data_IF_375552170255
#
_entry.id   IF_375552170255
#
_cell.length_a   1.000
_cell.length_b   1.000
_cell.length_c   1.000
_cell.angle_alpha   90.00
_cell.angle_beta   90.00
_cell.angle_gamma   90.00
#
_symmetry.space_group_name_H-M   'P 1'
#
loop_
_entity.id
_entity.type
_entity.pdbx_description
1 polymer ?
#
# COMPACT_ATOMS: atom_id res chain seq x y z
N UNK A 1 -17.18 2.14 4.56
CA UNK A 1 -17.72 2.02 3.72
C UNK A 1 -17.39 0.54 3.01
N UNK A 2 -18.13 -0.22 2.24
CA UNK A 2 -18.42 -1.43 1.59
C UNK A 2 -18.41 -0.93 -0.12
N UNK A 3 -17.64 -1.60 -1.10
CA UNK A 3 -17.87 -1.72 -1.88
C UNK A 3 -19.26 -2.09 -2.62
N UNK A 4 -20.05 -1.41 -3.34
CA UNK A 4 -21.18 -2.25 -4.05
C UNK A 4 -21.01 -3.45 -4.60
N UNK A 5 -20.07 -3.30 -5.44
CA UNK A 5 -19.96 -4.01 -6.73
C UNK A 5 -18.34 -4.63 -6.77
N UNK A 6 -17.57 -5.85 -6.65
CA UNK A 6 -16.31 -6.22 -6.45
C UNK A 6 -16.29 -6.83 -8.34
N UNK A 7 -15.30 -6.42 -8.67
CA UNK A 7 -15.07 -7.07 -10.38
C UNK A 7 -13.86 -8.12 -10.32
N UNK A 8 -13.73 -9.42 -10.21
CA UNK A 8 -12.39 -9.69 -10.29
C UNK A 8 -12.35 -10.58 -11.82
N UNK A 9 -11.26 -11.69 -12.06
CA UNK A 9 -11.14 -12.05 -13.16
C UNK A 9 -11.78 -13.49 -12.95
N UNK A 10 -11.82 -14.65 -13.68
CA UNK A 10 -12.69 -15.58 -13.71
C UNK A 10 -11.76 -17.06 -13.15
N UNK A 11 -10.55 -16.22 -12.24
CA UNK A 11 -9.71 -17.32 -11.33
C UNK A 11 -10.79 -17.88 -10.28
N UNK A 12 -10.43 -19.56 -10.25
CA UNK A 12 -11.20 -20.34 -9.37
C UNK A 12 -10.85 -19.58 -7.54
N UNK A 13 -9.98 -18.40 -7.35
CA UNK A 13 -9.43 -18.26 -6.02
C UNK A 13 -10.77 -17.11 -5.87
N UNK A 14 -10.97 -16.31 -6.51
CA UNK A 14 -12.45 -15.31 -6.71
C UNK A 14 -13.75 -16.31 -6.62
N UNK A 15 -13.83 -16.95 -7.18
CA UNK A 15 -15.41 -17.56 -6.86
C UNK A 15 -15.01 -19.07 -6.55
N UNK A 16 -15.22 -19.10 -5.11
CA UNK A 16 -15.28 -20.00 -3.59
C UNK A 16 -16.33 -19.63 -3.09
N UNK A 17 -16.63 -20.67 -2.44
CA UNK A 17 -17.93 -20.50 -1.69
C UNK A 17 -17.93 -19.47 0.10
N UNK A 18 -16.66 -19.18 0.11
CA UNK A 18 -16.44 -18.81 1.70
C UNK A 18 -16.05 -17.67 1.04
N UNK A 19 -15.76 -16.60 -0.41
CA UNK A 19 -16.20 -15.46 -0.48
C UNK A 19 -17.80 -14.82 -1.06
N UNK A 20 -18.17 -15.64 -1.62
CA UNK A 20 -19.63 -16.04 -1.93
C UNK A 20 -20.07 -15.56 -0.53
N UNK A 21 -20.19 -16.08 0.52
CA UNK A 21 -20.66 -15.87 1.50
C UNK A 21 -20.60 -14.71 2.21
N UNK A 22 -19.44 -14.06 2.33
CA UNK A 22 -18.89 -12.91 2.49
C UNK A 22 -19.62 -12.02 2.11
N UNK A 23 -19.71 -12.02 0.49
CA UNK A 23 -20.02 -10.75 -0.45
C UNK A 23 -21.46 -10.86 0.15
N UNK A 24 -22.33 -11.98 0.19
CA UNK A 24 -23.80 -12.34 0.62
C UNK A 24 -23.85 -11.33 1.58
N UNK A 25 -23.37 -11.80 2.75
CA UNK A 25 -23.16 -10.96 3.88
C UNK A 25 -23.46 -9.65 4.79
N UNK A 26 -22.12 -9.24 3.29
CA UNK A 26 -21.32 -7.70 3.44
C UNK A 26 -22.44 -6.99 2.17
N UNK A 27 -23.89 -7.23 1.34
CA UNK A 27 -24.06 -6.69 0.49
C UNK A 27 -23.35 -6.45 -0.62
N UNK A 28 -22.05 -7.29 -1.20
CA UNK A 28 -20.85 -6.76 -1.87
C UNK A 28 -21.87 -7.99 -3.18
N UNK A 29 -22.02 -7.24 -4.32
CA UNK A 29 -21.74 -7.87 -5.98
C UNK A 29 -20.87 -8.70 -6.65
N UNK A 30 -20.80 -9.64 -6.71
CA UNK A 30 -19.46 -10.16 -7.38
C UNK A 30 -19.81 -10.13 -8.90
N UNK A 31 -19.17 -9.38 -9.80
CA UNK A 31 -18.98 -9.52 -11.08
C UNK A 31 -17.47 -10.21 -11.48
N UNK A 32 -17.64 -11.51 -12.61
CA UNK A 32 -16.48 -11.74 -13.19
C UNK A 32 -16.42 -11.75 -14.73
N UNK A 33 -15.52 -11.07 -14.61
CA UNK A 33 -14.90 -10.95 -16.54
C UNK A 33 -15.23 -12.26 -17.22
N UNK A 34 -15.44 -12.13 -18.75
CA UNK A 34 -15.49 -13.17 -19.39
C UNK A 34 -14.00 -13.71 -19.83
N UNK A 35 -13.96 -15.13 -19.54
CA UNK A 35 -12.29 -15.25 -20.04
C UNK A 35 -11.85 -14.75 -21.38
N UNK A 36 -10.72 -14.28 -21.54
CA UNK A 36 -10.21 -13.66 -23.06
C UNK A 36 -10.58 -11.95 -23.16
N UNK A 37 -10.74 -11.35 -21.75
CA UNK A 37 -11.32 -9.69 -21.76
C UNK A 37 -10.28 -8.89 -20.65
N UNK A 38 -9.33 -8.82 -21.22
CA UNK A 38 -8.46 -8.44 -20.43
C UNK A 38 -8.27 -7.09 -19.93
N UNK A 39 -8.84 -6.40 -21.12
CA UNK A 39 -9.01 -5.05 -21.04
C UNK A 39 -10.10 -4.74 -19.69
N UNK A 40 -11.33 -5.21 -19.33
CA UNK A 40 -11.74 -5.39 -17.91
C UNK A 40 -10.92 -5.36 -16.60
N UNK A 41 -9.78 -6.12 -17.14
CA UNK A 41 -8.51 -6.23 -15.97
C UNK A 41 -7.70 -5.61 -15.59
N UNK A 42 -7.69 -4.47 -16.86
CA UNK A 42 -6.40 -3.64 -17.10
C UNK A 42 -6.19 -2.49 -16.18
N UNK A 43 -7.59 -2.05 -15.14
CA UNK A 43 -7.35 -1.29 -14.26
C UNK A 43 -6.52 -2.13 -12.85
N UNK A 44 -7.16 -2.64 -12.58
CA UNK A 44 -6.00 -4.05 -11.56
C UNK A 44 -4.69 -3.44 -11.92
N UNK A 45 -4.25 -4.46 -13.46
CA UNK A 45 -3.10 -4.75 -13.71
C UNK A 45 -2.29 -3.88 -13.63
N UNK A 46 -2.74 -2.37 -14.09
CA UNK A 46 -1.61 -1.08 -14.26
C UNK A 46 -1.77 -0.65 -12.75
N UNK A 47 -2.53 -0.71 -12.17
CA UNK A 47 -2.09 -0.35 -10.44
C UNK A 47 -1.13 -1.31 -10.12
N UNK A 48 -1.40 -2.14 -10.04
CA UNK A 48 -0.28 -3.50 -9.21
C UNK A 48 1.08 -3.01 -10.16
N UNK A 49 1.23 -3.18 -11.16
CA UNK A 49 3.03 -2.80 -11.94
C UNK A 49 2.95 -1.59 -11.84
N UNK A 50 2.42 -0.16 -11.41
CA UNK A 50 2.91 0.80 -10.76
C UNK A 50 3.01 0.63 -9.03
N UNK A 51 2.65 -0.04 -8.32
CA UNK A 51 2.63 -0.15 -6.98
C UNK A 51 4.47 -0.75 -7.09
N UNK A 52 4.29 -2.23 -8.04
CA UNK A 52 6.17 -2.56 -7.68
C UNK A 52 6.90 -2.14 -8.37
N UNK A 53 6.89 -1.00 -9.50
CA UNK A 53 7.71 -0.25 -10.32
C UNK A 53 7.80 0.86 -8.88
N UNK A 54 7.10 0.95 -7.99
CA UNK A 54 7.51 1.98 -7.17
C UNK A 54 8.38 1.90 -6.62
N UNK A 55 7.83 -0.11 -5.46
CA UNK A 55 8.00 -0.79 -4.50
C UNK A 55 9.69 -0.50 -5.16
N UNK A 56 10.25 -1.43 -6.20
CA UNK A 56 10.93 -1.56 -6.80
C UNK A 56 12.59 -0.25 -6.93
N UNK A 57 11.88 0.90 -6.92
CA UNK A 57 12.47 1.93 -7.30
C UNK A 57 13.30 2.60 -5.49
N UNK A 58 12.07 2.69 -4.66
CA UNK A 58 12.27 2.78 -3.57
C UNK A 58 13.29 1.91 -3.18
N UNK A 59 13.52 0.11 -3.11
CA UNK A 59 14.51 -0.41 -2.71
C UNK A 59 15.65 0.13 -3.24
N UNK A 60 15.55 0.05 -4.37
CA UNK A 60 17.25 0.64 -5.21
C UNK A 60 17.95 1.59 -4.64
N UNK A 61 16.58 2.48 -4.60
CA UNK A 61 17.30 3.93 -4.60
C UNK A 61 17.68 4.19 -2.75
N UNK A 62 17.06 2.96 -2.08
CA UNK A 62 17.41 3.43 -0.52
C UNK A 62 19.07 1.98 -0.44
N UNK A 63 18.80 1.38 -0.99
CA UNK A 63 20.13 0.00 -1.18
C UNK A 63 19.66 -0.73 -0.23
N UNK A 64 18.17 -1.15 0.03
CA UNK A 64 18.16 -1.97 0.84
C UNK A 64 17.41 -3.59 0.13
N UNK A 65 17.98 -5.06 0.73
CA UNK A 65 17.21 -6.19 0.22
C UNK A 65 15.88 -6.10 -0.03
N UNK A 66 16.24 -7.17 -1.00
CA UNK A 66 14.41 -7.71 -1.37
C UNK A 66 13.29 -7.98 -0.07
N UNK A 67 13.77 -8.85 1.15
CA UNK A 67 13.17 -8.78 2.04
C UNK A 67 12.10 -7.56 2.79
N UNK A 68 12.72 -6.33 2.56
CA UNK A 68 11.56 -4.88 2.83
C UNK A 68 10.66 -4.94 1.33
N UNK A 69 10.47 -5.64 0.78
CA UNK A 69 9.79 -5.64 -0.31
C UNK A 69 8.12 -4.94 0.03
N UNK A 70 8.01 -6.13 1.33
CA UNK A 70 6.30 -5.78 1.87
C UNK A 70 6.35 -4.34 2.18
N UNK A 71 7.30 -3.60 2.99
CA UNK A 71 7.41 -2.59 3.49
C UNK A 71 7.07 -1.24 2.11
N UNK A 72 7.80 -1.43 1.43
CA UNK A 72 8.69 -0.99 0.32
C UNK A 72 6.60 -1.07 -0.69
N UNK A 73 5.89 -2.14 -0.99
CA UNK A 73 4.87 -2.04 -0.97
C UNK A 73 3.76 -1.76 -0.51
N UNK A 74 4.19 -1.34 0.74
CA UNK A 74 2.84 -0.72 1.56
C UNK A 74 2.96 1.13 1.60
N UNK A 75 4.96 1.25 1.44
CA UNK A 75 4.90 3.11 1.05
C UNK A 75 4.12 3.17 -0.06
N UNK A 76 4.38 2.48 -0.99
CA UNK A 76 4.20 2.69 -2.24
C UNK A 76 2.27 3.00 -2.66
N UNK A 77 1.80 2.13 -2.27
CA UNK A 77 0.40 2.33 -1.95
C UNK A 77 -0.09 3.74 -0.51
N UNK A 78 0.94 3.80 0.23
CA UNK A 78 0.58 4.81 1.17
C UNK A 78 0.96 6.38 0.55
N UNK A 79 1.72 6.07 -0.46
CA UNK A 79 1.88 7.66 -1.16
C UNK A 79 0.94 7.86 -2.52
N UNK A 80 1.02 6.84 -3.52
CA UNK A 80 -0.17 6.74 -4.47
C UNK A 80 -1.49 7.05 -3.62
N UNK A 81 -2.02 6.70 -2.79
CA UNK A 81 -3.39 7.42 -2.19
C UNK A 81 -3.38 8.67 -2.05
N UNK A 82 -2.16 9.47 -2.18
CA UNK A 82 -2.01 10.57 -1.37
C UNK A 82 -1.23 11.62 -2.71
N UNK A 83 -0.85 11.34 -3.46
CA UNK A 83 -0.68 11.57 -5.03
C UNK A 83 -1.47 11.83 -5.75
N UNK A 84 -1.68 13.24 -6.44
CA UNK A 84 -2.85 13.59 -7.26
C UNK A 84 -2.74 12.76 -8.59
N UNK A 85 -3.98 12.13 -9.00
CA UNK A 85 -3.62 11.57 -10.21
C UNK A 85 -4.50 11.96 -11.12
N UNK A 86 -4.31 12.24 -12.40
CA UNK A 86 -4.99 12.83 -13.75
C UNK A 86 -6.18 12.35 -14.02
N UNK A 87 -6.55 11.50 -13.70
CA UNK A 87 -8.16 11.11 -13.72
C UNK A 87 -8.61 10.84 -12.65
N UNK A 88 -8.38 11.94 -11.65
CA UNK A 88 -9.20 12.61 -10.65
C UNK A 88 -9.17 14.07 -10.51
N UNK A 89 -9.94 14.40 -9.64
CA UNK A 89 -9.62 15.48 -9.03
C UNK A 89 -9.47 15.50 -8.07
N UNK A 90 -8.04 15.78 -7.48
CA UNK A 90 -7.35 15.58 -6.24
C UNK A 90 -6.61 14.13 -5.95
N UNK A 91 -6.57 13.92 -4.73
CA UNK A 91 -5.97 12.62 -4.06
C UNK A 91 -6.72 11.36 -4.17
N UNK A 92 -6.69 10.44 -4.10
CA UNK A 92 -7.09 9.44 -4.15
C UNK A 92 -7.95 9.36 -2.63
N UNK A 93 -7.07 10.14 -1.68
CA UNK A 93 -7.38 10.49 0.11
C UNK A 93 -8.32 10.93 -0.17
N UNK A 94 -8.31 12.40 -0.48
CA UNK A 94 -9.36 13.18 -0.33
C UNK A 94 -10.78 12.79 -1.37
N UNK A 95 -10.84 12.14 -1.73
CA UNK A 95 -11.82 11.58 -2.70
C UNK A 95 -12.76 10.22 -1.47
N UNK A 96 -11.71 9.97 -0.77
CA UNK A 96 -12.51 8.67 0.67
C UNK A 96 -12.62 9.35 1.68
N UNK A 97 -11.98 10.21 1.83
CA UNK A 97 -12.24 10.95 3.41
C UNK A 97 -12.67 12.35 3.26
N UNK A 98 -12.78 12.78 2.10
CA UNK A 98 -13.33 14.52 2.10
C UNK A 98 -12.44 15.54 3.01
N UNK A 99 -11.27 14.95 2.88
CA UNK A 99 -10.00 16.07 3.36
C UNK A 99 -9.03 15.85 2.92
N UNK A 100 -7.95 17.08 2.54
CA UNK A 100 -6.58 16.47 2.52
C UNK A 100 -5.96 16.01 3.19
N UNK A 101 -4.69 14.84 2.53
CA UNK A 101 -3.66 14.58 3.52
C UNK A 101 -3.24 15.64 4.73
N UNK A 102 -2.89 15.31 5.62
CA UNK A 102 -0.94 15.48 6.17
C UNK A 102 -0.40 15.12 5.52
N UNK A 103 0.87 15.87 5.06
CA UNK A 103 2.11 15.12 4.23
C UNK A 103 3.11 15.72 5.24
N UNK A 104 3.03 16.38 6.48
CA UNK A 104 3.98 16.76 7.41
C UNK A 104 4.99 15.95 7.70
N UNK A 105 4.73 14.77 8.31
CA UNK A 105 5.30 13.49 8.81
C UNK A 105 5.96 12.45 7.39
N UNK A 106 5.43 13.17 5.86
CA UNK A 106 6.16 12.52 5.26
C UNK A 106 7.60 11.86 5.53
N UNK A 107 8.64 11.23 5.38
CA UNK A 107 9.93 10.66 4.70
C UNK A 107 10.41 10.20 3.52
N UNK A 108 11.31 10.08 3.37
CA UNK A 108 12.04 9.49 2.21
C UNK A 108 12.15 7.79 2.71
N UNK A 109 12.06 7.13 1.53
CA UNK A 109 12.07 6.18 2.23
C UNK A 109 13.41 5.09 1.84
N UNK A 110 13.70 4.66 3.43
CA UNK A 110 15.45 4.45 3.17
C UNK A 110 16.21 5.48 3.93
N UNK A 111 15.08 6.77 4.60
CA UNK A 111 16.19 7.71 5.17
C UNK A 111 16.59 7.05 6.65
N UNK A 112 17.69 7.88 7.45
CA UNK A 112 18.23 7.43 8.31
C UNK A 112 17.39 7.63 9.48
N UNK A 113 17.14 6.46 10.55
CA UNK A 113 15.63 6.82 11.28
C UNK A 113 16.94 6.90 12.81
N UNK A 114 16.19 7.21 14.16
CA UNK A 114 16.85 7.23 15.27
C UNK A 114 15.85 7.14 16.20
N UNK A 115 15.38 5.80 16.59
CA UNK A 115 15.06 5.46 18.01
C UNK A 115 15.62 5.44 19.05
N UNK A 116 15.00 6.03 19.89
CA UNK A 116 15.27 6.09 21.41
C UNK A 116 15.77 4.94 22.35
N UNK A 117 16.82 4.42 22.70
CA UNK A 117 16.86 3.50 24.09
C UNK A 117 16.34 3.50 25.13
N UNK A 118 15.37 3.14 25.69
CA UNK A 118 14.99 3.70 27.57
C UNK A 118 16.42 3.66 28.24
N UNK A 119 16.63 4.28 29.25
CA UNK A 119 17.47 4.37 30.61
C UNK A 119 17.99 3.26 30.95
N UNK A 120 17.11 2.03 31.20
CA UNK A 120 17.00 1.13 31.99
C UNK A 120 17.84 0.07 31.03
N UNK A 121 18.01 -0.01 29.74
CA UNK A 121 18.90 -0.80 28.79
C UNK A 121 20.25 -0.38 28.54
N UNK A 122 20.49 0.94 28.74
CA UNK A 122 22.02 1.50 28.82
C UNK A 122 22.73 1.58 30.30
N UNK A 123 24.32 1.67 30.12
CA UNK A 123 24.94 2.17 31.19
C UNK A 123 25.39 3.67 30.95
N UNK A 124 26.15 3.87 31.82
CA UNK A 124 26.32 5.42 31.56
C UNK A 124 26.93 6.12 30.97
N UNK A 125 27.42 5.76 29.62
CA UNK A 125 27.88 6.01 29.02
C UNK A 125 27.59 5.87 27.58
N UNK A 126 26.82 4.68 27.48
CA UNK A 126 25.81 4.07 26.36
C UNK A 126 25.35 5.17 25.25
N UNK A 127 24.99 5.19 23.92
CA UNK A 127 24.49 5.82 22.99
C UNK A 127 22.79 5.89 23.24
N UNK A 128 22.12 6.93 23.43
CA UNK A 128 20.99 6.91 23.63
C UNK A 128 19.85 6.92 22.56
N UNK A 129 20.64 6.53 21.14
CA UNK A 129 20.05 6.31 20.15
C UNK A 129 20.56 5.50 19.45
N UNK A 130 19.61 4.55 19.18
CA UNK A 130 19.85 3.14 17.77
C UNK A 130 19.36 3.97 16.40
N UNK A 131 21.06 4.05 15.09
CA UNK A 131 20.37 4.23 14.15
C UNK A 131 19.74 2.92 13.59
N UNK A 132 18.80 3.56 12.77
CA UNK A 132 17.80 2.73 11.94
C UNK A 132 17.40 3.14 10.48
N UNK A 133 16.67 2.50 9.60
CA UNK A 133 16.45 3.04 8.43
C UNK A 133 14.53 3.16 8.50
N UNK A 134 14.21 3.94 8.46
CA UNK A 134 13.10 4.34 7.70
C UNK A 134 12.33 3.35 6.58
N UNK A 135 11.47 2.27 6.53
CA UNK A 135 10.94 1.54 6.04
C UNK A 135 9.21 1.06 5.19
N UNK A 136 8.42 2.69 6.04
CA UNK A 136 7.30 2.95 5.56
C UNK A 136 6.21 3.75 6.83
N UNK A 137 5.11 3.23 6.52
CA UNK A 137 4.17 4.39 6.97
C UNK A 137 2.88 3.69 8.48
N UNK A 138 2.81 2.28 7.83
CA UNK A 138 1.86 1.28 8.40
C UNK A 138 0.28 1.76 8.25
#
# INVERSE_FOLDING_TARGET
>A
RKPRVVRSDGGGEYDNRELRTFYKAEGIKPQFTTAHSPQSNGVAERKNRSLTEMATCMLNDAVLDMRFWGEAMLTAAYLQNRTPSRSIQGTPYELWWGRKPDLKHLRVFGSEAYVHVPGVNRGKLDSKARKLVFVGYA
#
